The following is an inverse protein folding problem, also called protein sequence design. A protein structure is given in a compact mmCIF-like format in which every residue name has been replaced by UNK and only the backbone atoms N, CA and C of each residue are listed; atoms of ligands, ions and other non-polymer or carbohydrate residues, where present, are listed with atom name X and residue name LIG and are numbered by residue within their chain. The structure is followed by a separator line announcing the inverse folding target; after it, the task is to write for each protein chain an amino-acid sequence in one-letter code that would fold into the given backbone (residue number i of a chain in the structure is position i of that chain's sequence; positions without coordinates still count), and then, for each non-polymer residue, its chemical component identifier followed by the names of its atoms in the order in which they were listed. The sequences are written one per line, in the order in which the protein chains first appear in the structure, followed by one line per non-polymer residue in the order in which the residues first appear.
data_IF_877655424278
#
_entry.id   IF_877655424278
#
_cell.length_a   1.000
_cell.length_b   1.000
_cell.length_c   1.000
_cell.angle_alpha   90.00
_cell.angle_beta   90.00
_cell.angle_gamma   90.00
#
_symmetry.space_group_name_H-M   'P 1'
#
loop_
_entity.id
_entity.type
_entity.pdbx_description
1 polymer ?
#
# COMPACT_ATOMS: atom_id res chain seq x y z
N UNK A 1 3.27 42.28 -41.28
CA UNK A 1 4.38 41.75 -41.00
C UNK A 1 3.92 40.22 -40.57
N UNK A 2 4.61 39.04 -41.58
CA UNK A 2 4.20 37.48 -40.93
C UNK A 2 4.19 37.58 -39.41
N UNK A 3 3.67 37.32 -38.68
CA UNK A 3 3.57 37.05 -36.93
C UNK A 3 4.39 35.88 -36.62
N UNK A 4 5.58 35.38 -36.94
CA UNK A 4 6.00 34.03 -36.54
C UNK A 4 5.65 34.00 -34.92
N UNK A 5 5.48 32.37 -35.51
CA UNK A 5 4.75 31.54 -34.26
C UNK A 5 5.27 31.29 -33.15
N UNK A 6 4.63 32.48 -31.90
CA UNK A 6 5.24 32.60 -30.76
C UNK A 6 5.58 31.52 -30.27
N UNK A 7 6.83 30.82 -29.19
CA UNK A 7 7.51 30.06 -28.84
C UNK A 7 6.40 29.90 -27.78
N UNK A 8 5.42 28.84 -27.91
CA UNK A 8 4.89 28.32 -26.63
C UNK A 8 5.69 28.28 -25.12
N UNK A 9 5.13 29.40 -24.45
CA UNK A 9 6.28 29.32 -23.03
C UNK A 9 6.02 28.22 -21.88
N UNK A 10 5.11 27.42 -22.11
CA UNK A 10 4.75 26.30 -21.60
C UNK A 10 5.77 25.01 -21.12
N UNK A 11 5.73 24.81 -19.95
CA UNK A 11 6.88 23.93 -19.55
C UNK A 11 6.51 22.57 -20.38
N UNK A 12 5.44 22.24 -20.97
CA UNK A 12 4.95 21.02 -21.46
C UNK A 12 4.56 21.19 -22.86
N UNK A 13 4.56 20.22 -23.62
CA UNK A 13 4.25 20.39 -25.02
C UNK A 13 2.65 20.19 -25.00
N UNK A 14 1.93 20.34 -26.05
CA UNK A 14 0.72 20.28 -26.54
C UNK A 14 -0.39 18.58 -26.03
N UNK A 15 0.96 17.65 -25.76
CA UNK A 15 0.21 16.39 -25.28
C UNK A 15 0.67 15.99 -23.55
N UNK A 16 0.68 17.31 -22.81
CA UNK A 16 0.92 17.48 -21.76
C UNK A 16 2.42 16.81 -21.14
N UNK A 17 3.08 16.14 -22.28
CA UNK A 17 4.54 15.53 -21.63
C UNK A 17 5.28 17.23 -21.51
N UNK A 18 6.46 16.27 -20.13
CA UNK A 18 7.53 17.52 -19.44
C UNK A 18 8.14 17.67 -20.77
N UNK A 19 8.91 19.19 -20.99
CA UNK A 19 10.04 19.39 -21.96
C UNK A 19 10.83 19.95 -21.05
N UNK A 20 12.45 19.58 -22.19
CA UNK A 20 13.46 19.76 -21.81
C UNK A 20 13.92 20.59 -20.61
N UNK A 21 13.21 21.60 -20.91
CA UNK A 21 13.35 23.28 -19.58
C UNK A 21 12.79 22.57 -18.12
N UNK A 22 11.77 21.66 -18.47
CA UNK A 22 10.85 21.34 -17.10
C UNK A 22 12.18 20.36 -16.45
N UNK A 23 12.69 19.36 -17.53
CA UNK A 23 13.39 18.79 -16.20
C UNK A 23 14.95 18.90 -16.04
N UNK A 24 15.38 19.91 -16.72
CA UNK A 24 16.58 20.86 -15.93
C UNK A 24 16.00 21.96 -14.71
N UNK A 25 15.20 22.13 -14.89
CA UNK A 25 14.61 22.86 -13.86
C UNK A 25 14.34 21.84 -12.51
N UNK A 26 13.93 20.84 -12.73
CA UNK A 26 13.71 19.38 -11.81
C UNK A 26 15.20 19.06 -11.23
N UNK A 27 16.01 18.82 -12.05
CA UNK A 27 17.26 17.86 -11.63
C UNK A 27 17.72 18.12 -10.33
N UNK A 28 17.97 19.46 -9.59
CA UNK A 28 18.96 19.58 -8.25
C UNK A 28 17.78 19.05 -7.25
N UNK A 29 16.41 18.62 -7.63
CA UNK A 29 15.66 18.30 -5.91
C UNK A 29 15.15 16.68 -6.49
N UNK A 30 15.10 15.93 -7.81
CA UNK A 30 15.05 14.59 -7.54
C UNK A 30 16.20 14.01 -6.34
N UNK A 31 17.39 14.14 -7.18
CA UNK A 31 17.87 14.00 -5.77
C UNK A 31 18.05 13.93 -4.17
N UNK A 32 17.66 15.23 -3.88
CA UNK A 32 17.30 15.87 -2.95
C UNK A 32 16.08 14.77 -2.48
N UNK A 33 14.92 15.22 -2.96
CA UNK A 33 13.52 14.50 -2.15
C UNK A 33 13.84 13.18 -2.44
N UNK A 34 14.52 12.63 -3.37
CA UNK A 34 14.53 10.82 -3.18
C UNK A 34 14.95 10.59 -1.96
N UNK A 35 16.57 11.60 -1.48
CA UNK A 35 17.23 10.98 -0.27
C UNK A 35 16.12 11.50 0.88
N UNK A 36 15.59 12.73 0.88
CA UNK A 36 14.46 12.26 1.80
C UNK A 36 12.95 11.47 2.17
N UNK A 37 12.47 11.28 1.24
CA UNK A 37 12.01 10.51 1.01
C UNK A 37 12.43 9.16 1.85
N UNK A 38 13.55 8.54 1.43
CA UNK A 38 14.14 7.29 1.56
C UNK A 38 14.52 7.24 3.30
N UNK A 39 14.77 8.95 3.64
CA UNK A 39 14.98 8.79 5.05
C UNK A 39 13.81 9.04 5.82
N UNK A 40 12.48 9.52 5.39
CA UNK A 40 10.86 8.86 6.03
C UNK A 40 10.48 7.82 6.23
N UNK A 41 10.99 6.90 5.02
CA UNK A 41 10.78 5.45 5.08
C UNK A 41 11.13 4.83 6.09
N UNK A 42 12.88 4.96 5.97
CA UNK A 42 13.44 4.33 6.70
C UNK A 42 13.43 4.28 8.49
N UNK A 43 13.11 6.10 8.63
CA UNK A 43 12.48 6.28 10.04
C UNK A 43 11.45 5.63 10.18
N UNK A 44 9.98 5.42 9.70
CA UNK A 44 8.89 5.17 9.63
C UNK A 44 9.07 3.31 10.35
N UNK A 45 9.58 2.91 8.91
CA UNK A 45 10.12 1.71 9.20
C UNK A 45 10.92 1.39 10.42
N UNK A 46 11.54 1.91 10.81
CA UNK A 46 12.49 1.73 12.31
C UNK A 46 11.61 2.09 13.32
N UNK A 47 10.33 2.59 13.57
CA UNK A 47 10.00 2.75 14.44
C UNK A 47 8.98 2.01 14.43
N UNK A 48 8.37 0.90 13.68
CA UNK A 48 7.20 0.21 13.24
C UNK A 48 7.82 -1.04 13.74
N UNK A 49 9.37 -1.39 13.55
CA UNK A 49 9.42 -2.62 13.69
C UNK A 49 10.17 -2.44 15.03
N UNK A 50 10.90 -1.68 15.52
CA UNK A 50 10.76 -1.29 16.74
C UNK A 50 9.88 -1.51 17.76
N UNK A 51 8.80 -1.21 17.53
CA UNK A 51 7.46 -0.87 18.16
C UNK A 51 7.04 -2.57 18.34
N UNK A 52 6.99 -3.59 17.29
CA UNK A 52 6.73 -4.34 17.55
C UNK A 52 7.48 -5.44 18.02
N UNK A 53 9.33 -5.43 18.32
CA UNK A 53 9.93 -5.79 18.79
C UNK A 53 10.00 -5.67 20.34
N UNK A 54 9.96 -3.71 20.54
CA UNK A 54 10.02 -3.60 22.28
C UNK A 54 8.38 -3.35 23.10
N UNK A 55 7.50 -3.84 21.85
CA UNK A 55 6.16 -4.34 23.05
C UNK A 55 5.69 -5.53 22.89
N UNK A 56 6.52 -6.50 24.10
CA UNK A 56 6.13 -7.80 23.81
C UNK A 56 4.61 -7.95 23.95
N UNK A 57 4.35 -9.32 23.02
CA UNK A 57 3.03 -9.45 22.97
C UNK A 57 2.89 -9.74 24.30
N UNK A 58 1.80 -9.59 25.13
CA UNK A 58 0.94 -9.75 25.84
C UNK A 58 0.42 -11.46 26.06
N UNK A 59 0.74 -12.17 27.26
CA UNK A 59 0.83 -13.38 27.37
C UNK A 59 -0.91 -13.97 27.37
N UNK A 60 -1.74 -12.98 27.77
CA UNK A 60 -3.08 -13.00 27.88
C UNK A 60 -3.83 -14.21 28.57
N UNK A 61 -2.71 -14.64 29.91
CA UNK A 61 -2.47 -16.00 30.29
C UNK A 61 -3.84 -16.00 31.69
N UNK A 62 -4.15 -14.60 32.02
CA UNK A 62 -4.94 -14.14 32.93
C UNK A 62 -6.50 -13.78 32.63
N UNK A 63 -6.56 -13.71 31.26
CA UNK A 63 -7.49 -13.98 30.64
C UNK A 63 -8.55 -15.37 30.37
N UNK A 64 -9.49 -15.35 30.66
CA UNK A 64 -10.47 -16.63 30.51
C UNK A 64 -10.48 -16.82 29.32
N UNK A 65 -10.45 -17.97 28.67
CA UNK A 65 -10.82 -18.17 27.37
C UNK A 65 -12.09 -18.96 27.72
N UNK A 66 -12.72 -18.29 26.67
CA UNK A 66 -14.18 -18.77 26.51
C UNK A 66 -14.20 -20.01 26.09
N UNK A 67 -15.41 -21.09 26.60
CA UNK A 67 -15.33 -22.16 26.58
C UNK A 67 -15.63 -22.47 24.92
N UNK A 68 -14.87 -23.41 23.96
CA UNK A 68 -15.15 -24.12 22.56
C UNK A 68 -16.26 -23.77 22.02
N UNK A 69 -16.96 -23.72 20.91
CA UNK A 69 -18.49 -23.60 20.60
C UNK A 69 -18.29 -25.25 20.41
N UNK A 70 -19.28 -25.63 21.03
CA UNK A 70 -20.62 -26.85 21.47
C UNK A 70 -20.24 -26.88 19.54
N UNK A 71 -19.66 -28.54 19.24
CA UNK A 71 -20.00 -28.64 17.91
C UNK A 71 -21.12 -29.10 17.90
N UNK A 72 -22.16 -28.46 17.45
CA UNK A 72 -23.34 -28.78 17.21
C UNK A 72 -23.88 -30.31 17.20
N UNK A 73 -23.80 -31.28 18.21
CA UNK A 73 -23.71 -32.64 18.06
C UNK A 73 -24.31 -32.91 16.62
N UNK A 74 -23.76 -33.94 16.16
CA UNK A 74 -24.01 -34.70 14.93
C UNK A 74 -25.46 -34.92 14.87
N UNK A 75 -26.57 -34.97 14.36
CA UNK A 75 -27.74 -34.45 14.57
C UNK A 75 -28.02 -35.92 13.28
N UNK A 76 -28.31 -36.50 13.82
CA UNK A 76 -28.39 -37.74 13.29
C UNK A 76 -29.42 -37.59 11.81
N UNK A 77 -29.96 -36.53 11.30
CA UNK A 77 -30.97 -36.46 10.39
C UNK A 77 -30.61 -34.87 9.63
N UNK A 78 -28.99 -34.41 9.39
CA UNK A 78 -28.60 -34.25 8.07
C UNK A 78 -28.40 -35.12 6.87
N UNK A 79 -29.12 -35.69 6.17
CA UNK A 79 -28.92 -36.34 4.67
C UNK A 79 -28.14 -35.44 4.57
N UNK A 80 -27.28 -35.88 4.08
CA UNK A 80 -25.87 -35.53 3.05
C UNK A 80 -27.14 -34.89 1.91
N UNK A 81 -27.27 -33.36 1.96
CA UNK A 81 -27.15 -32.80 0.59
C UNK A 81 -26.26 -32.92 0.03
N UNK A 82 -25.74 -34.65 -1.06
CA UNK A 82 -25.07 -34.54 -2.22
C UNK A 82 -24.91 -32.81 -2.93
N UNK A 83 -23.68 -32.72 -3.09
CA UNK A 83 -23.44 -31.24 -3.66
C UNK A 83 -23.47 -32.02 -5.31
N UNK A 84 -24.40 -30.86 -5.54
CA UNK A 84 -24.83 -31.32 -6.70
C UNK A 84 -24.43 -29.63 -7.87
N UNK A 85 -23.39 -30.08 -8.31
CA UNK A 85 -22.24 -29.02 -9.22
C UNK A 85 -20.88 -28.07 -8.53
N UNK A 86 -19.93 -28.35 -9.02
CA UNK A 86 -19.82 -28.93 -10.84
C UNK A 86 -18.21 -28.96 -11.23
N UNK A 87 -17.54 -30.04 -11.35
CA UNK A 87 -16.60 -29.45 -12.70
C UNK A 87 -16.23 -30.76 -13.46
N UNK A 88 -16.74 -30.31 -14.37
CA UNK A 88 -15.54 -31.30 -15.69
C UNK A 88 -15.13 -29.76 -16.16
#
# INVERSE_FOLDING_TARGET
MPVGRIPSSSYYDARNRPGAALYRARQPYLVRNAVTGLCIIGFVGAVYSWTIRAIGQDDFSDVPMPDAPTQPGHAPHMSAVKSAGSAT
#
